data_IF_606079767823
#
_entry.id   IF_606079767823
#
_cell.length_a   1.000
_cell.length_b   1.000
_cell.length_c   1.000
_cell.angle_alpha   90.00
_cell.angle_beta   90.00
_cell.angle_gamma   90.00
#
_symmetry.space_group_name_H-M   'P 1'
#
loop_
_entity.id
_entity.type
_entity.pdbx_description
1 polymer ?
#
# COMPACT_ATOMS: atom_id res chain seq x y z
N UNK A 1 -13.23 -6.84 19.34
CA UNK A 1 -12.24 -7.59 18.36
C UNK A 1 -12.04 -6.93 17.40
N UNK A 2 -10.70 -7.11 17.42
CA UNK A 2 -10.31 -6.74 15.78
C UNK A 2 -9.70 -7.78 15.11
N UNK A 3 -10.99 -8.01 13.77
CA UNK A 3 -10.70 -9.13 13.39
C UNK A 3 -9.51 -9.37 12.82
N UNK A 4 -8.29 -9.79 12.90
CA UNK A 4 -6.94 -9.47 11.77
C UNK A 4 -7.82 -10.40 10.62
N UNK A 5 -7.24 -9.44 9.46
CA UNK A 5 -7.72 -9.34 8.23
C UNK A 5 -7.07 -10.46 7.65
N UNK A 6 -7.62 -11.81 7.35
CA UNK A 6 -7.33 -12.87 6.55
C UNK A 6 -5.78 -12.73 6.26
N UNK A 7 -5.19 -13.46 6.88
CA UNK A 7 -3.47 -13.07 5.80
C UNK A 7 -3.78 -13.96 4.68
N UNK A 8 -4.43 -14.58 4.85
CA UNK A 8 -5.18 -15.24 2.94
C UNK A 8 -5.01 -14.71 1.72
N UNK A 9 -5.09 -13.05 1.89
CA UNK A 9 -5.39 -12.52 0.41
C UNK A 9 -4.09 -11.96 -0.09
N UNK A 10 -2.86 -12.25 -0.14
CA UNK A 10 -1.55 -11.65 -0.38
C UNK A 10 -1.43 -10.25 -0.68
N UNK A 11 0.01 -9.74 -0.34
CA UNK A 11 0.18 -8.71 -0.75
C UNK A 11 0.31 -8.10 -1.80
N UNK A 12 -0.66 -7.08 -2.56
CA UNK A 12 -0.36 -6.63 -4.11
C UNK A 12 0.95 -6.06 -4.57
N UNK A 13 1.94 -5.86 -3.64
CA UNK A 13 3.23 -5.29 -3.85
C UNK A 13 4.17 -5.51 -2.64
N UNK A 14 5.16 -6.18 -2.91
CA UNK A 14 6.43 -6.11 -1.91
C UNK A 14 6.49 -4.21 -0.98
N UNK A 15 6.94 -4.43 -0.08
CA UNK A 15 7.75 -3.16 0.14
C UNK A 15 8.68 -2.76 -0.40
N UNK A 16 9.57 -3.53 -0.73
CA UNK A 16 10.58 -2.93 -2.03
C UNK A 16 10.40 -2.47 -2.84
N UNK A 17 9.11 -3.15 -3.87
CA UNK A 17 8.51 -2.36 -5.09
C UNK A 17 7.55 -1.40 -4.72
N UNK A 18 7.08 -1.02 -3.43
CA UNK A 18 6.36 0.27 -3.03
C UNK A 18 7.56 1.17 -2.90
N UNK A 19 8.69 1.08 -2.51
CA UNK A 19 9.69 1.86 -2.29
C UNK A 19 10.46 2.09 -3.67
N UNK A 20 10.40 1.38 -4.42
CA UNK A 20 10.77 2.00 -5.87
C UNK A 20 9.70 2.91 -6.34
N UNK A 21 8.61 2.37 -6.24
CA UNK A 21 7.70 3.47 -7.20
C UNK A 21 7.62 4.62 -6.42
N UNK A 22 8.13 4.62 -5.00
CA UNK A 22 7.83 6.27 -4.13
C UNK A 22 9.21 6.84 -4.65
N UNK A 23 10.27 6.29 -4.89
CA UNK A 23 11.53 6.95 -4.98
C UNK A 23 11.13 7.65 -6.92
N UNK A 24 10.88 6.82 -7.56
CA UNK A 24 10.68 7.26 -9.17
C UNK A 24 10.06 8.31 -9.03
N UNK A 25 8.94 8.28 -8.22
CA UNK A 25 7.90 9.59 -8.04
C UNK A 25 8.54 10.59 -7.35
N UNK A 26 9.80 10.94 -6.64
CA UNK A 26 10.63 11.71 -6.33
C UNK A 26 10.47 11.47 -4.18
N UNK A 27 9.72 10.70 -4.35
CA UNK A 27 9.67 10.40 -2.23
C UNK A 27 11.16 10.85 -1.87
N UNK A 28 11.53 11.48 -0.75
CA UNK A 28 12.67 11.48 -0.09
C UNK A 28 13.03 11.05 0.73
N UNK A 29 11.42 10.25 1.20
CA UNK A 29 11.53 9.47 3.05
C UNK A 29 10.37 8.34 2.52
N UNK A 30 10.46 7.17 2.66
CA UNK A 30 9.68 6.13 2.53
C UNK A 30 9.30 5.57 4.45
N UNK A 31 8.67 5.92 5.21
CA UNK A 31 8.41 5.11 6.48
C UNK A 31 7.30 4.19 6.37
N UNK A 32 7.85 2.88 6.83
CA UNK A 32 7.28 1.64 6.89
C UNK A 32 7.02 1.56 8.63
N UNK A 33 6.02 1.67 9.14
CA UNK A 33 4.89 1.39 10.03
C UNK A 33 4.76 0.07 10.12
N UNK A 34 5.01 -0.76 11.59
CA UNK A 34 4.41 -2.18 11.88
C UNK A 34 3.25 -1.63 12.25
N UNK A 35 2.55 -2.43 12.36
CA UNK A 35 0.82 -2.06 12.73
C UNK A 35 0.71 -3.19 13.72
N UNK A 36 1.71 -3.01 15.05
CA UNK A 36 1.70 -4.11 15.89
C UNK A 36 0.43 -3.71 16.73
N UNK A 37 0.34 -4.01 17.38
CA UNK A 37 -0.89 -4.15 18.94
C UNK A 37 -0.49 -3.05 19.57
N UNK A 38 0.38 -2.26 19.87
CA UNK A 38 1.07 -1.34 20.50
C UNK A 38 0.29 0.09 19.42
N UNK A 39 0.99 -0.14 18.02
CA UNK A 39 0.86 1.12 17.35
C UNK A 39 -0.93 1.26 16.52
N UNK A 40 -1.56 -0.18 17.32
CA UNK A 40 -3.20 0.08 16.82
C UNK A 40 -4.07 0.57 18.21
N UNK A 41 -3.65 0.67 19.03
CA UNK A 41 -3.99 1.39 20.38
C UNK A 41 -4.22 3.01 19.86
N UNK A 42 -2.78 3.57 19.47
CA UNK A 42 -3.30 4.81 19.56
C UNK A 42 -4.10 5.70 19.35
N UNK A 43 -4.17 7.07 19.92
CA UNK A 43 -5.79 7.73 19.65
C UNK A 43 -5.51 8.62 18.51
N UNK A 44 -6.51 8.99 18.56
CA UNK A 44 -6.21 9.89 16.79
C UNK A 44 -4.97 11.17 17.27
N UNK A 45 -5.13 11.68 18.43
CA UNK A 45 -4.35 12.89 19.09
C UNK A 45 -2.89 12.22 19.06
N UNK A 46 -2.60 11.12 19.91
CA UNK A 46 -1.56 10.41 19.81
C UNK A 46 -1.01 10.08 18.73
N UNK A 47 -1.38 9.78 17.35
CA UNK A 47 -0.79 9.90 16.20
C UNK A 47 -0.29 11.40 15.56
N UNK A 48 -1.33 12.30 15.68
CA UNK A 48 -0.81 13.55 15.40
C UNK A 48 0.47 14.01 16.34
N UNK A 49 0.71 13.66 17.14
CA UNK A 49 1.68 13.95 17.96
C UNK A 49 2.88 13.35 17.53
N UNK A 50 2.64 11.78 17.71
CA UNK A 50 3.54 11.13 17.07
C UNK A 50 4.39 11.67 15.39
N UNK A 51 3.34 12.15 14.72
CA UNK A 51 3.98 12.93 13.23
C UNK A 51 4.61 14.12 13.80
N UNK A 52 4.23 14.89 14.46
CA UNK A 52 4.95 16.23 15.15
C UNK A 52 6.49 16.28 15.93
N UNK A 53 6.77 14.85 16.10
CA UNK A 53 7.92 14.23 16.78
C UNK A 53 8.62 13.72 15.70
N UNK A 54 8.26 13.21 14.99
CA UNK A 54 9.14 13.06 13.76
C UNK A 54 9.45 13.90 12.37
N UNK A 55 8.80 14.76 12.25
CA UNK A 55 8.53 15.89 11.32
C UNK A 55 7.66 16.99 11.54
N UNK A 56 8.20 17.96 10.75
CA UNK A 56 7.64 19.65 10.80
C UNK A 56 6.53 19.46 9.55
N UNK A 57 5.41 18.53 9.71
CA UNK A 57 4.93 18.98 8.24
C UNK A 57 4.58 19.98 8.05
N UNK A 58 4.61 20.87 6.64
CA UNK A 58 4.04 22.19 6.05
C UNK A 58 2.69 21.63 5.34
N UNK A 59 2.18 20.57 5.23
CA UNK A 59 0.96 20.20 4.54
C UNK A 59 1.08 18.22 4.47
N UNK A 60 -0.01 17.94 4.83
CA UNK A 60 -0.69 16.42 4.71
C UNK A 60 -1.77 16.60 3.63
N UNK A 61 -1.04 15.12 2.53
CA UNK A 61 -1.92 14.87 1.58
C UNK A 61 -2.65 13.04 1.63
N UNK A 62 -3.96 13.30 2.10
CA UNK A 62 -4.59 12.24 2.50
C UNK A 62 -5.73 11.65 1.21
N UNK A 63 -6.35 10.47 1.42
CA UNK A 63 -7.60 9.85 0.43
C UNK A 63 -9.00 10.72 1.70
N UNK A 64 -9.72 10.91 0.70
CA UNK A 64 -11.29 11.21 1.49
C UNK A 64 -11.57 10.08 2.49
N UNK A 65 -11.47 8.80 2.44
CA UNK A 65 -11.38 7.29 3.04
C UNK A 65 -10.30 7.64 4.42
N UNK A 66 -9.41 7.81 4.54
CA UNK A 66 -8.06 8.27 5.05
C UNK A 66 -8.87 8.24 6.54
N UNK A 67 -8.44 7.49 7.42
CA UNK A 67 -9.11 6.93 9.09
C UNK A 67 -7.63 6.47 9.76
N UNK A 68 -7.57 7.18 11.16
CA UNK A 68 -6.28 6.72 11.58
C UNK A 68 -6.91 6.97 13.11
N UNK A 69 -6.29 6.34 14.36
CA UNK A 69 -6.31 6.81 15.84
C UNK A 69 -6.84 5.20 15.67
N UNK A 70 -7.19 4.84 17.27
CA UNK A 70 -7.39 3.57 18.03
C UNK A 70 -9.63 3.21 17.51
N UNK A 71 -10.25 2.35 17.37
CA UNK A 71 -12.04 2.13 16.99
C UNK A 71 -12.50 2.81 18.10
N UNK A 72 -12.06 3.15 19.47
CA UNK A 72 -13.08 4.35 20.36
C UNK A 72 -12.53 5.74 20.20
N UNK A 73 -11.41 6.08 19.35
CA UNK A 73 -11.23 7.61 19.23
C UNK A 73 -10.33 7.99 17.37
N UNK A 74 -11.23 6.99 16.46
CA UNK A 74 -11.40 7.25 15.30
C UNK A 74 -11.48 8.33 14.52
N UNK A 75 -10.25 9.09 14.13
CA UNK A 75 -10.89 9.94 13.23
C UNK A 75 -10.44 10.27 11.70
N UNK A 76 -11.09 10.86 10.75
CA UNK A 76 -10.84 10.96 9.56
C UNK A 76 -9.93 12.21 9.30
N UNK A 77 -9.89 12.17 7.17
CA UNK A 77 -9.72 13.21 7.12
C UNK A 77 -9.60 14.58 7.38
N UNK A 78 -11.38 14.70 7.71
CA UNK A 78 -11.91 16.32 7.95
C UNK A 78 -11.36 16.27 9.14
N UNK A 79 -11.08 15.71 10.34
CA UNK A 79 -10.39 15.81 11.71
C UNK A 79 -8.89 16.41 12.00
N UNK A 80 -8.22 16.45 10.64
CA UNK A 80 -6.50 16.25 10.43
C UNK A 80 -5.99 18.13 11.16
N UNK A 81 -7.20 18.47 9.91
CA UNK A 81 -6.54 20.09 10.38
C UNK A 81 -6.88 20.35 12.01
N UNK A 82 -8.40 20.31 12.22
CA UNK A 82 -8.35 20.78 13.69
C UNK A 82 -7.58 19.85 14.47
N UNK A 83 -7.65 18.74 14.47
CA UNK A 83 -5.87 18.15 15.40
C UNK A 83 -5.07 18.81 15.56
N UNK A 84 -4.50 19.32 14.44
CA UNK A 84 -3.11 19.56 14.19
C UNK A 84 -3.55 21.33 14.74
N UNK A 85 -4.12 22.16 14.81
CA UNK A 85 -4.14 23.31 15.79
C UNK A 85 -4.41 23.29 17.38
N UNK A 86 -5.26 22.08 17.60
CA UNK A 86 -5.43 21.75 18.92
C UNK A 86 -3.49 21.41 19.20
N UNK A 87 -2.40 20.63 18.75
CA UNK A 87 -1.22 21.06 19.19
C UNK A 87 -0.89 22.20 18.54
N UNK A 88 -1.13 23.03 18.49
CA UNK A 88 -0.65 24.76 18.28
C UNK A 88 0.17 24.25 16.28
N UNK A 89 -0.45 23.88 16.12
CA UNK A 89 0.75 23.78 14.15
C UNK A 89 -0.80 23.84 13.46
N UNK A 90 -0.20 24.66 12.48
CA UNK A 90 -1.11 25.05 11.27
C UNK A 90 -0.88 24.37 10.23
N UNK A 91 -0.82 23.02 9.57
CA UNK A 91 -0.73 22.74 8.71
C UNK A 91 -2.06 22.63 7.70
N UNK A 92 -1.85 22.67 6.42
CA UNK A 92 -2.21 22.16 5.16
C UNK A 92 -2.53 20.82 5.06
N UNK A 93 -3.75 20.38 4.76
CA UNK A 93 -4.63 19.41 4.38
C UNK A 93 -5.41 19.71 3.24
N UNK A 94 -4.65 18.75 2.24
CA UNK A 94 -5.11 18.28 1.20
C UNK A 94 -6.09 16.85 1.25
N UNK A 95 -7.25 17.14 0.90
CA UNK A 95 -8.16 15.58 0.81
C UNK A 95 -8.36 15.37 -0.67
N UNK A 96 -7.39 14.47 -1.13
CA UNK A 96 -8.21 13.53 -2.80
C UNK A 96 -9.21 12.75 -2.51
N UNK A 97 -9.76 13.29 -3.74
CA UNK A 97 -11.22 12.16 -3.87
C UNK A 97 -11.00 10.85 -4.98
N UNK A 98 -11.46 9.99 -4.19
CA UNK A 98 -11.90 8.54 -4.88
C UNK A 98 -11.67 9.14 -6.72
N UNK A 99 -10.39 8.16 -7.32
CA UNK A 99 -10.13 7.90 -8.54
C UNK A 99 -11.09 6.54 -8.56
N UNK A 100 -12.48 7.18 -10.13
CA UNK A 100 -13.19 6.11 -10.11
C UNK A 100 -13.04 5.12 -12.21
N UNK A 101 -13.25 4.40 -12.05
CA UNK A 101 -13.28 4.03 -13.53
C UNK A 101 -13.92 4.37 -14.16
N UNK A 102 -14.45 4.42 -15.78
CA UNK A 102 -15.70 4.56 -16.54
C UNK A 102 -16.70 3.92 -16.01
N UNK A 103 -16.77 2.93 -15.68
CA UNK A 103 -18.01 2.32 -15.10
C UNK A 103 -18.53 2.73 -13.56
N UNK A 104 -18.02 3.63 -13.46
CA UNK A 104 -18.33 4.39 -11.48
C UNK A 104 -18.08 3.27 -10.29
N UNK A 105 -16.69 2.34 -10.86
CA UNK A 105 -16.74 1.70 -9.55
C UNK A 105 -15.33 2.53 -9.12
N UNK A 106 -15.13 2.88 -7.26
CA UNK A 106 -13.90 3.19 -7.25
C UNK A 106 -12.68 2.43 -7.18
N UNK A 107 -11.70 2.84 -7.94
CA UNK A 107 -10.01 1.88 -8.27
C UNK A 107 -9.69 1.91 -6.81
N UNK A 108 -9.24 0.91 -6.19
CA UNK A 108 -8.94 0.57 -5.03
C UNK A 108 -8.14 -0.60 -4.55
N UNK A 109 -7.64 -1.23 -3.67
CA UNK A 109 -6.98 -2.53 -3.83
C UNK A 109 -7.51 -3.36 -3.27
N UNK A 110 -8.87 -3.50 -2.83
CA UNK A 110 -9.93 -4.85 -3.38
C UNK A 110 -10.33 -5.00 -4.92
N UNK A 111 -10.44 -3.65 -5.79
CA UNK A 111 -10.66 -3.93 -7.28
C UNK A 111 -9.55 -4.92 -7.71
N UNK A 112 -8.42 -4.05 -7.44
CA UNK A 112 -6.88 -4.35 -8.50
C UNK A 112 -6.60 -5.65 -7.79
N UNK A 113 -6.83 -6.37 -6.64
CA UNK A 113 -6.82 -7.98 -6.02
C UNK A 113 -8.08 -8.76 -7.24
N UNK A 114 -8.71 -8.25 -7.37
CA UNK A 114 -9.82 -8.65 -7.81
C UNK A 114 -9.00 -9.31 -9.63
N UNK A 115 -8.77 -8.29 -10.32
CA UNK A 115 -8.23 -8.17 -11.57
C UNK A 115 -7.22 -8.92 -11.70
N UNK A 116 -6.23 -9.31 -10.73
CA UNK A 116 -5.23 -10.01 -10.80
C UNK A 116 -5.63 -11.55 -10.12
N UNK A 117 -6.27 -11.88 -9.06
CA UNK A 117 -6.86 -13.34 -8.88
C UNK A 117 -7.75 -13.64 -10.49
N UNK A 118 -8.72 -12.90 -11.50
CA UNK A 118 -8.94 -13.00 -12.52
C UNK A 118 -8.10 -12.90 -13.80
N UNK A 119 -6.76 -12.65 -13.66
CA UNK A 119 -5.64 -12.81 -14.78
C UNK A 119 -6.18 -11.70 -15.47
N UNK A 120 -6.99 -10.88 -14.93
CA UNK A 120 -6.80 -9.45 -15.84
C UNK A 120 -5.90 -8.20 -15.97
N UNK A 121 -4.72 -9.07 -16.21
CA UNK A 121 -2.99 -7.99 -15.93
C UNK A 121 -3.30 -7.08 -16.23
N UNK A 122 -3.94 -6.68 -17.94
CA UNK A 122 -3.70 -5.70 -18.89
C UNK A 122 -4.30 -4.98 -18.17
N UNK A 123 -6.19 -4.80 -17.69
CA UNK A 123 -7.10 -3.79 -17.01
C UNK A 123 -6.43 -3.27 -15.69
N UNK A 124 -5.80 -4.22 -15.20
CA UNK A 124 -4.61 -3.72 -13.95
C UNK A 124 -3.57 -2.84 -14.42
N UNK A 125 -2.77 -2.74 -15.96
CA UNK A 125 -2.28 -1.83 -15.92
C UNK A 125 -3.07 -1.00 -16.14
N UNK A 126 -4.21 -0.87 -16.72
CA UNK A 126 -4.61 0.65 -17.33
C UNK A 126 -5.11 1.01 -15.99
N UNK A 127 -5.33 0.31 -15.08
CA UNK A 127 -6.66 1.31 -14.03
C UNK A 127 -5.05 1.93 -13.06
N UNK A 128 -4.14 0.85 -12.73
CA UNK A 128 -2.71 1.29 -11.36
C UNK A 128 -1.69 2.11 -12.27
N UNK A 129 -1.83 2.03 -13.72
CA UNK A 129 -0.52 2.73 -14.76
C UNK A 129 0.87 2.11 -14.02
N UNK A 130 0.47 0.69 -13.67
CA UNK A 130 1.65 0.41 -13.49
C UNK A 130 1.58 -1.31 -14.06
N UNK A 131 2.77 -1.94 -14.12
CA UNK A 131 3.12 -3.74 -14.41
C UNK A 131 2.56 -4.18 -13.19
N UNK A 132 1.95 -5.20 -13.35
CA UNK A 132 1.78 -6.07 -11.92
C UNK A 132 3.36 -7.04 -11.99
N UNK A 133 3.54 -6.80 -10.59
CA UNK A 133 5.46 -6.98 -10.76
C UNK A 133 5.46 -7.72 -9.61
N UNK A 134 6.07 -9.32 -9.34
CA UNK A 134 6.64 -10.23 -8.33
C UNK A 134 7.93 -9.97 -7.74
N UNK A 135 7.90 -9.58 -6.54
CA UNK A 135 9.56 -9.58 -5.77
C UNK A 135 10.06 -11.09 -5.72
N UNK A 136 10.65 -11.48 -6.99
CA UNK A 136 11.73 -12.76 -6.48
C UNK A 136 12.98 -12.81 -5.89
N UNK A 137 13.57 -11.18 -5.37
CA UNK A 137 14.73 -11.24 -4.56
C UNK A 137 14.52 -12.16 -3.29
N UNK A 138 13.55 -12.11 -2.71
CA UNK A 138 13.95 -12.81 -1.30
C UNK A 138 13.46 -14.36 -1.59
N UNK A 139 13.53 -14.68 -2.58
CA UNK A 139 12.63 -16.31 -2.80
C UNK A 139 13.90 -16.97 -3.63
N UNK A 140 14.33 -18.33 -2.51
CA UNK A 140 14.73 -18.88 -3.18
C UNK A 140 14.47 -19.85 -4.33
N UNK A 141 15.46 -19.72 -5.30
CA UNK A 141 15.25 -20.46 -6.72
C UNK A 141 16.41 -21.67 -6.59
N UNK A 142 16.23 -22.40 -7.98
CA UNK A 142 16.85 -23.38 -8.45
C UNK A 142 16.90 -23.29 -10.11
N UNK A 143 17.70 -23.55 -10.68
CA UNK A 143 17.90 -23.98 -12.47
C UNK A 143 17.71 -25.23 -12.27
N UNK A 144 16.63 -25.01 -13.12
CA UNK A 144 16.43 -26.64 -13.62
C UNK A 144 15.95 -26.61 -15.57
N UNK A 145 16.54 -27.17 -16.07
CA UNK A 145 16.17 -27.62 -17.54
C UNK A 145 16.82 -26.01 -18.45
N UNK A 146 17.48 -25.19 -17.50
CA UNK A 146 17.46 -23.63 -18.10
C UNK A 146 16.54 -22.79 -17.72
N UNK A 147 15.89 -23.31 -17.03
CA UNK A 147 14.91 -22.22 -16.15
C UNK A 147 14.74 -22.19 -14.97
N UNK A 148 14.63 -20.76 -14.29
CA UNK A 148 14.49 -20.26 -13.19
C UNK A 148 12.89 -21.39 -12.54
N UNK A 149 13.20 -21.82 -11.51
CA UNK A 149 12.16 -22.27 -10.90
C UNK A 149 12.01 -21.57 -9.22
N UNK A 150 10.73 -20.90 -8.88
CA UNK A 150 11.03 -20.93 -7.64
C UNK A 150 9.35 -21.35 -6.78
N UNK A 151 9.79 -21.29 -5.55
CA UNK A 151 8.22 -22.12 -4.83
C UNK A 151 7.51 -21.05 -4.88
N UNK A 152 6.03 -21.35 -5.40
CA UNK A 152 4.96 -20.00 -5.07
C UNK A 152 4.72 -19.98 -3.66
N UNK A 153 5.09 -21.08 -2.93
CA UNK A 153 4.71 -21.07 -1.26
C UNK A 153 5.65 -20.30 -0.63
N UNK A 154 6.70 -19.79 -0.99
CA UNK A 154 7.68 -18.58 -0.73
C UNK A 154 7.52 -17.52 -1.17
N UNK A 155 6.40 -17.02 -2.08
CA UNK A 155 5.53 -16.12 -2.54
C UNK A 155 4.97 -15.31 -2.09
N UNK A 156 5.04 -14.33 -1.12
CA UNK A 156 4.10 -13.67 -0.08
C UNK A 156 2.87 -12.78 -1.02
N UNK A 157 3.36 -12.03 -2.10
CA UNK A 157 2.36 -11.49 -2.90
C UNK A 157 1.12 -12.36 -3.47
N UNK A 158 0.00 -11.76 -3.87
CA UNK A 158 -0.91 -12.24 -4.66
C UNK A 158 -0.58 -12.34 -5.73
N UNK A 159 -0.97 -13.97 -5.98
CA UNK A 159 -0.34 -14.12 -7.46
C UNK A 159 -1.69 -14.53 -8.49
N UNK A 160 -1.69 -14.38 -9.87
CA UNK A 160 -2.56 -14.67 -10.64
C UNK A 160 -2.86 -16.16 -10.93
N UNK A 161 -3.80 -16.65 -11.25
CA UNK A 161 -4.07 -17.61 -11.55
C UNK A 161 -2.81 -18.42 -12.63
N UNK A 162 -3.08 -20.17 -12.39
CA UNK A 162 -2.12 -20.93 -12.93
C UNK A 162 -1.83 -20.36 -14.56
N UNK A 163 -0.90 -20.42 -15.37
CA UNK A 163 -0.93 -20.42 -16.26
C UNK A 163 0.64 -20.16 -17.01
N UNK A 164 -0.03 -19.32 -18.29
CA UNK A 164 1.62 -18.71 -18.63
C UNK A 164 1.73 -17.61 -18.78
N UNK A 165 2.48 -16.76 -18.89
CA UNK A 165 2.47 -15.07 -18.71
C UNK A 165 3.92 -14.52 -19.53
N UNK A 166 3.67 -14.21 -20.59
CA UNK A 166 4.68 -12.87 -20.51
C UNK A 166 5.46 -12.25 -19.54
N UNK A 167 6.46 -12.21 -19.49
CA UNK A 167 7.26 -11.30 -18.64
C UNK A 167 8.49 -11.21 -19.18
N UNK A 168 8.86 -9.92 -17.67
CA UNK A 168 10.22 -9.25 -18.04
C UNK A 168 11.04 -9.68 -16.82
N UNK A 169 12.07 -10.59 -16.82
CA UNK A 169 12.84 -10.60 -15.71
C UNK A 169 13.81 -9.14 -15.82
N UNK A 170 13.63 -8.58 -14.65
CA UNK A 170 14.57 -7.68 -13.50
C UNK A 170 15.76 -7.81 -12.89
N UNK A 171 17.04 -7.83 -12.95
CA UNK A 171 17.91 -8.13 -12.65
C UNK A 171 17.86 -6.67 -12.01
N UNK A 172 17.83 -6.97 -10.62
CA UNK A 172 19.42 -5.60 -10.21
C UNK A 172 20.50 -6.08 -9.65
N UNK A 173 21.49 -4.77 -9.97
CA UNK A 173 22.85 -4.86 -9.61
C UNK A 173 22.87 -4.80 -8.12
#
# INVERSE_FOLDING_TARGET
GINPKPQSQGALDSVRIRAKYMDQLGVNSFVVIDFSENFSRITACGFIKLLLELTTPEAIVVGEDFKFGNPSDAASALDLQDLFLKEGRDVEVDIVEQILTEGGEKISSTLLRRLIKNGELKYFFELSGQSFQIDLMPIPYRFDDGKLVFSTDAIHQLLPPLGAYDTDLILSD
#
